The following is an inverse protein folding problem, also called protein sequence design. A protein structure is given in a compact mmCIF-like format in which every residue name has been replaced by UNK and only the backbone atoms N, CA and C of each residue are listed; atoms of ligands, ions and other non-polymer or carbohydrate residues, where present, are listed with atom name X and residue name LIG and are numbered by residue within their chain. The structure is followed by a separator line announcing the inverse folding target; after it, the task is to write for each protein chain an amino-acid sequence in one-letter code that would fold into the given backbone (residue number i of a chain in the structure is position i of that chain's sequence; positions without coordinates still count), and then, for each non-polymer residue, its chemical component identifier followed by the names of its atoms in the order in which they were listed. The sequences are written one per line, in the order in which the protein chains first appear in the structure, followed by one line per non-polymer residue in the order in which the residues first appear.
data_IF_641609014778
#
_entry.id   IF_641609014778
#
_cell.length_a   1.000
_cell.length_b   1.000
_cell.length_c   1.000
_cell.angle_alpha   90.00
_cell.angle_beta   90.00
_cell.angle_gamma   90.00
#
_symmetry.space_group_name_H-M   'P 1'
#
loop_
_entity.id
_entity.type
_entity.pdbx_description
1 polymer ?
#
# COMPACT_ATOMS: atom_id res chain seq x y z
N UNK A 1 36.25 -17.92 -6.19
CA UNK A 1 35.69 -17.56 -5.35
C UNK A 1 34.45 -16.95 -5.60
N UNK A 2 33.07 -17.79 -4.78
CA UNK A 2 32.05 -17.05 -5.03
C UNK A 2 32.02 -16.21 -4.05
N UNK A 3 31.33 -14.91 -4.42
CA UNK A 3 31.21 -13.60 -3.35
C UNK A 3 29.48 -14.29 -3.12
N UNK A 4 29.85 -14.57 -1.54
CA UNK A 4 28.34 -14.98 -1.06
C UNK A 4 27.69 -13.80 -0.82
N UNK A 5 26.91 -13.31 -1.87
CA UNK A 5 25.68 -12.49 -2.09
C UNK A 5 25.10 -12.53 -0.23
N UNK A 6 25.26 -11.37 0.69
CA UNK A 6 23.88 -11.70 1.74
C UNK A 6 22.68 -11.39 1.14
N UNK A 7 21.87 -12.69 0.82
CA UNK A 7 20.63 -13.09 1.07
C UNK A 7 19.66 -11.55 2.18
N UNK A 8 20.22 -10.09 2.42
CA UNK A 8 19.74 -10.20 3.59
C UNK A 8 18.07 -9.02 3.48
N UNK A 9 18.19 -8.68 2.01
CA UNK A 9 16.57 -8.16 1.50
C UNK A 9 15.79 -9.46 0.26
N UNK A 10 14.66 -9.57 0.26
CA UNK A 10 13.59 -10.17 -0.42
C UNK A 10 13.92 -8.86 -1.98
N UNK A 11 13.90 -7.32 -1.13
CA UNK A 11 13.86 -6.71 -2.21
C UNK A 11 14.68 -5.79 -2.24
N UNK A 12 15.12 -4.79 -2.93
CA UNK A 12 16.38 -3.79 -2.72
C UNK A 12 15.87 -3.05 -3.95
N UNK A 13 15.82 -1.47 -3.68
CA UNK A 13 15.47 -0.35 -4.65
C UNK A 13 16.85 0.35 -4.39
N UNK A 14 18.23 0.93 -4.90
CA UNK A 14 19.29 2.19 -4.65
C UNK A 14 17.96 3.37 -6.02
N UNK A 15 18.37 4.50 -5.78
CA UNK A 15 18.55 5.55 -6.04
C UNK A 15 17.68 5.01 -7.48
N UNK A 16 16.35 4.25 -7.04
CA UNK A 16 15.50 4.20 -8.52
C UNK A 16 14.92 5.47 -8.99
N UNK A 17 14.92 5.84 -10.25
CA UNK A 17 14.28 7.09 -10.76
C UNK A 17 13.63 6.34 -12.08
N UNK A 18 12.46 7.04 -12.60
CA UNK A 18 11.91 6.70 -13.65
C UNK A 18 10.81 7.75 -14.32
N UNK A 19 11.76 8.10 -15.40
CA UNK A 19 10.72 9.08 -16.23
C UNK A 19 10.39 8.65 -17.58
N UNK A 20 9.06 9.40 -17.80
CA UNK A 20 8.03 9.49 -19.46
C UNK A 20 8.16 10.84 -19.60
N UNK A 21 9.13 10.93 -20.68
CA UNK A 21 8.91 12.09 -21.41
C UNK A 21 9.61 13.60 -20.47
N UNK A 22 8.43 13.80 -20.26
CA UNK A 22 8.39 15.54 -19.36
C UNK A 22 8.33 14.71 -17.69
N UNK A 23 7.71 14.08 -17.38
CA UNK A 23 6.95 13.70 -16.14
C UNK A 23 8.32 12.97 -15.19
N UNK A 24 8.69 13.36 -14.29
CA UNK A 24 9.04 12.38 -13.36
C UNK A 24 8.43 11.24 -12.23
N UNK A 25 8.11 10.08 -12.76
CA UNK A 25 7.19 9.12 -12.07
C UNK A 25 7.69 8.28 -10.60
N UNK A 26 9.16 8.48 -10.59
CA UNK A 26 9.54 8.57 -9.49
C UNK A 26 11.53 9.13 -9.96
N UNK A 27 11.60 9.44 -8.23
CA UNK A 27 13.09 10.01 -8.21
C UNK A 27 13.62 9.54 -7.19
N UNK A 28 14.48 9.31 -7.23
CA UNK A 28 15.78 8.58 -6.42
C UNK A 28 15.15 7.73 -5.16
N UNK A 29 14.44 7.29 -5.44
CA UNK A 29 13.38 5.86 -5.01
C UNK A 29 14.43 4.84 -4.28
N UNK A 30 14.54 4.53 -2.61
CA UNK A 30 15.70 3.55 -2.04
C UNK A 30 14.46 3.08 -0.89
N UNK A 31 14.30 1.90 -1.10
CA UNK A 31 13.87 0.86 0.17
C UNK A 31 14.48 -0.29 0.11
N UNK A 32 13.73 -0.90 0.88
CA UNK A 32 14.65 -2.24 1.09
C UNK A 32 13.49 -3.22 1.63
N UNK A 33 12.81 -4.15 1.61
CA UNK A 33 11.79 -5.05 1.95
C UNK A 33 12.93 -6.51 2.31
N UNK A 34 12.26 -7.17 3.90
CA UNK A 34 12.78 -8.14 4.52
C UNK A 34 12.38 -9.11 4.11
N UNK A 35 13.03 -10.65 3.73
CA UNK A 35 12.04 -11.63 3.56
C UNK A 35 11.33 -11.89 4.64
N UNK A 36 9.74 -12.40 4.30
CA UNK A 36 9.02 -13.14 5.05
C UNK A 36 7.90 -11.83 5.64
N UNK A 37 8.24 -10.63 5.37
CA UNK A 37 7.63 -9.36 5.94
C UNK A 37 6.24 -8.95 4.96
N UNK A 38 5.47 -8.65 5.23
CA UNK A 38 3.90 -7.64 4.55
C UNK A 38 4.68 -6.17 4.49
N UNK A 39 5.08 -5.61 3.44
CA UNK A 39 5.63 -4.17 3.51
C UNK A 39 4.72 -3.27 2.56
N UNK A 40 4.15 -1.98 3.12
CA UNK A 40 3.12 -1.47 2.78
C UNK A 40 3.74 -0.29 2.15
N UNK A 41 3.59 -0.14 0.84
CA UNK A 41 3.88 1.23 -0.15
C UNK A 41 2.35 2.28 -0.28
N UNK A 42 2.85 3.03 0.76
CA UNK A 42 1.47 3.33 1.01
C UNK A 42 1.32 5.68 0.81
N UNK A 43 0.44 5.56 0.17
CA UNK A 43 0.68 7.29 -0.61
C UNK A 43 -0.97 7.42 -1.97
N UNK A 44 -1.17 8.41 -1.93
CA UNK A 44 -2.26 8.81 -3.10
C UNK A 44 -2.23 8.32 -4.09
N UNK A 45 -2.96 8.80 -4.67
CA UNK A 45 -2.68 8.32 -6.58
C UNK A 45 -1.91 9.19 -6.99
N UNK A 46 -1.09 8.65 -8.01
CA UNK A 46 -0.03 9.62 -8.65
C UNK A 46 1.17 9.61 -7.93
N UNK A 47 1.00 8.84 -6.40
CA UNK A 47 2.39 8.98 -5.78
C UNK A 47 3.68 8.53 -6.39
N UNK A 48 2.92 7.41 -7.42
CA UNK A 48 4.14 6.76 -7.72
C UNK A 48 4.56 5.00 -7.94
N UNK A 49 3.67 4.60 -7.01
CA UNK A 49 3.31 3.48 -6.30
C UNK A 49 3.34 2.56 -7.49
N UNK A 50 2.39 2.37 -8.39
CA UNK A 50 2.42 1.46 -9.43
C UNK A 50 3.62 1.75 -10.39
N UNK A 51 4.36 2.59 -10.39
CA UNK A 51 5.03 2.78 -11.25
C UNK A 51 6.67 1.89 -10.74
N UNK A 52 6.54 2.07 -9.54
CA UNK A 52 7.48 1.08 -8.99
C UNK A 52 7.71 -0.68 -9.21
N UNK A 53 6.29 -0.42 -8.60
CA UNK A 53 5.57 -2.35 -8.69
C UNK A 53 6.00 -2.85 -10.10
N UNK A 54 5.94 -1.98 -11.32
CA UNK A 54 6.22 -2.17 -12.47
C UNK A 54 7.23 -2.35 -12.47
N UNK A 55 8.66 -1.35 -12.15
CA UNK A 55 9.90 -1.27 -12.18
C UNK A 55 10.44 -2.75 -11.66
N UNK A 56 9.79 -3.32 -10.51
CA UNK A 56 10.05 -4.46 -9.24
C UNK A 56 9.52 -5.79 -10.04
N UNK A 57 8.57 -5.84 -10.94
CA UNK A 57 8.13 -6.86 -11.70
C UNK A 57 8.88 -7.16 -13.00
N UNK A 58 9.43 -6.11 -13.46
CA UNK A 58 10.26 -5.86 -14.59
C UNK A 58 9.67 -6.04 -16.09
N UNK A 59 8.42 -5.61 -15.63
CA UNK A 59 7.47 -4.77 -16.88
C UNK A 59 7.89 -2.96 -17.15
N UNK A 60 8.51 -2.56 -16.27
CA UNK A 60 9.70 -1.63 -16.94
C UNK A 60 10.82 -0.99 -16.76
N UNK A 61 11.80 -0.31 -17.28
CA UNK A 61 13.35 -0.21 -17.14
C UNK A 61 13.62 1.10 -16.67
N UNK A 62 14.33 1.11 -15.05
CA UNK A 62 14.36 2.16 -14.55
C UNK A 62 15.25 3.63 -15.49
N UNK A 63 15.10 4.57 -15.77
CA UNK A 63 15.75 5.68 -15.97
C UNK A 63 17.07 5.81 -15.53
N UNK A 64 17.48 5.53 -13.64
CA UNK A 64 18.55 5.26 -13.33
C UNK A 64 18.68 4.99 -12.18
N UNK A 65 19.64 4.29 -11.61
CA UNK A 65 19.13 3.75 -10.02
C UNK A 65 19.36 1.94 -10.44
N UNK A 66 19.33 1.46 -9.45
CA UNK A 66 18.76 -0.70 -9.30
C UNK A 66 18.07 -0.64 -8.57
N UNK A 67 17.67 -1.87 -9.11
CA UNK A 67 16.15 -3.03 -8.10
C UNK A 67 16.57 -4.28 -7.87
N UNK A 68 16.98 -4.80 -7.45
CA UNK A 68 17.34 -6.37 -6.81
C UNK A 68 16.00 -7.25 -6.08
N UNK A 69 15.84 -8.28 -6.62
CA UNK A 69 14.71 -9.13 -5.66
C UNK A 69 15.55 -10.52 -6.19
N UNK A 70 15.68 -11.18 -4.30
CA UNK A 70 16.03 -12.01 -4.46
C UNK A 70 17.63 -12.11 -4.52
N UNK A 71 18.34 -11.12 -4.33
CA UNK A 71 19.86 -10.95 -4.76
C UNK A 71 19.77 -10.80 -6.69
N UNK A 72 18.86 -10.77 -7.61
CA UNK A 72 18.52 -10.88 -9.07
C UNK A 72 18.42 -9.43 -9.66
N UNK A 73 19.14 -8.91 -10.25
CA UNK A 73 19.01 -7.85 -10.68
C UNK A 73 17.69 -7.35 -11.72
N UNK A 74 16.35 -6.90 -11.66
CA UNK A 74 15.13 -6.80 -12.11
C UNK A 74 15.39 -7.01 -13.52
N UNK A 75 16.13 -6.25 -14.05
CA UNK A 75 16.98 -5.87 -15.48
C UNK A 75 17.74 -6.65 -16.21
N UNK A 76 18.62 -7.63 -15.61
CA UNK A 76 18.89 -8.54 -16.54
C UNK A 76 18.63 -10.11 -16.18
N UNK A 77 18.54 -9.97 -15.35
CA UNK A 77 17.73 -11.20 -14.43
C UNK A 77 16.43 -11.51 -14.92
N UNK A 78 15.30 -10.48 -15.94
CA UNK A 78 14.34 -10.49 -15.86
C UNK A 78 13.15 -12.02 -15.99
N UNK A 79 13.78 -13.05 -16.80
CA UNK A 79 13.09 -14.46 -17.43
C UNK A 79 13.42 -15.49 -15.21
N UNK A 80 14.41 -14.73 -14.48
CA UNK A 80 14.22 -15.46 -13.47
C UNK A 80 13.63 -14.81 -12.20
N UNK A 81 13.37 -13.50 -12.27
CA UNK A 81 12.87 -12.83 -11.52
C UNK A 81 10.71 -12.72 -11.77
N UNK A 82 10.91 -13.10 -13.14
CA UNK A 82 9.03 -13.34 -13.26
C UNK A 82 9.06 -14.83 -12.72
N UNK A 83 9.68 -15.58 -12.25
CA UNK A 83 9.17 -16.69 -12.01
C UNK A 83 9.37 -16.77 -10.32
N UNK A 84 9.94 -15.81 -9.49
CA UNK A 84 9.63 -15.65 -8.47
C UNK A 84 8.99 -15.04 -7.98
N UNK A 85 7.78 -14.38 -8.75
CA UNK A 85 7.03 -13.27 -8.67
C UNK A 85 5.43 -13.79 -8.87
N UNK A 86 4.59 -13.30 -7.78
CA UNK A 86 3.35 -13.19 -8.17
C UNK A 86 3.00 -11.79 -8.13
N UNK A 87 2.43 -11.95 -9.28
CA UNK A 87 1.78 -9.86 -9.31
C UNK A 87 0.49 -10.01 -9.41
N UNK A 88 -0.27 -9.19 -8.65
CA UNK A 88 -1.54 -8.43 -8.68
C UNK A 88 -1.63 -7.48 -9.61
N UNK A 89 -1.80 -6.74 -10.51
CA UNK A 89 -1.78 -5.77 -10.57
C UNK A 89 -3.16 -4.55 -10.51
N UNK A 90 -3.65 -3.68 -9.96
CA UNK A 90 -4.51 -2.98 -10.20
C UNK A 90 -5.71 -2.50 -10.75
N UNK A 91 -5.53 -2.90 -11.99
CA UNK A 91 -6.47 -3.58 -12.33
C UNK A 91 -6.89 -4.65 -13.22
N UNK A 92 -7.91 -5.33 -12.77
CA UNK A 92 -8.75 -6.03 -13.25
C UNK A 92 -7.94 -6.97 -14.54
N UNK A 93 -6.97 -7.82 -14.39
CA UNK A 93 -6.01 -8.46 -15.64
C UNK A 93 -6.15 -10.02 -15.97
N UNK A 94 -7.43 -10.78 -15.05
CA UNK A 94 -7.90 -12.12 -15.71
C UNK A 94 -8.59 -11.70 -16.72
N UNK A 95 -8.76 -13.33 -17.68
CA UNK A 95 -9.39 -13.20 -18.37
C UNK A 95 -10.78 -13.04 -18.52
N UNK A 96 -11.75 -12.05 -18.51
CA UNK A 96 -13.33 -12.09 -18.13
C UNK A 96 -14.05 -13.28 -18.54
N UNK A 97 -13.62 -13.68 -20.19
CA UNK A 97 -14.44 -14.43 -20.81
C UNK A 97 -14.30 -16.16 -20.27
N UNK A 98 -12.97 -16.39 -19.91
CA UNK A 98 -12.55 -17.76 -18.67
C UNK A 98 -13.72 -17.46 -17.58
N UNK A 99 -13.62 -18.74 -17.30
CA UNK A 99 -14.35 -19.50 -16.32
C UNK A 99 -13.16 -19.08 -15.34
N UNK A 100 -13.38 -19.71 -13.82
CA UNK A 100 -12.92 -19.18 -12.97
C UNK A 100 -11.70 -20.37 -12.81
N UNK A 101 -11.63 -21.66 -13.42
CA UNK A 101 -11.04 -23.17 -13.31
C UNK A 101 -10.52 -22.84 -14.58
N UNK A 102 -10.70 -22.22 -15.87
CA UNK A 102 -10.06 -21.92 -16.93
C UNK A 102 -8.52 -20.88 -16.69
N UNK A 103 -8.98 -20.11 -15.95
CA UNK A 103 -8.36 -18.94 -15.67
C UNK A 103 -6.88 -20.06 -14.87
N UNK A 104 -7.33 -20.31 -13.57
CA UNK A 104 -6.13 -21.13 -13.32
C UNK A 104 -5.61 -22.11 -13.96
N UNK A 105 -5.99 -22.99 -14.77
CA UNK A 105 -5.27 -23.80 -15.28
C UNK A 105 -4.52 -22.86 -16.41
N UNK A 106 -5.13 -21.64 -17.17
CA UNK A 106 -4.39 -20.79 -17.98
C UNK A 106 -2.70 -20.35 -17.18
N UNK A 107 -2.94 -19.85 -16.21
CA UNK A 107 -1.88 -18.94 -15.62
C UNK A 107 -0.75 -20.16 -14.80
N UNK A 108 -1.47 -21.73 -14.35
CA UNK A 108 -0.42 -22.61 -14.09
C UNK A 108 -0.05 -22.75 -14.83
N UNK A 109 -0.49 -23.21 -16.30
CA UNK A 109 0.06 -23.58 -17.78
C UNK A 109 1.17 -22.20 -18.03
N UNK A 110 1.40 -21.50 -17.92
CA UNK A 110 2.07 -20.33 -18.28
C UNK A 110 2.95 -20.39 -17.36
N UNK A 111 3.35 -21.19 -16.56
CA UNK A 111 4.04 -21.87 -15.69
C UNK A 111 4.98 -22.86 -15.45
N UNK A 112 4.80 -23.69 -16.76
CA UNK A 112 4.82 -25.13 -16.46
C UNK A 112 4.47 -25.71 -15.53
N UNK A 113 3.53 -25.65 -14.65
CA UNK A 113 2.66 -26.51 -13.89
C UNK A 113 1.09 -26.95 -14.31
N UNK A 114 0.35 -27.56 -13.11
CA UNK A 114 -1.34 -27.53 -13.23
C UNK A 114 -1.82 -26.76 -11.85
N UNK A 115 -2.99 -26.91 -12.48
CA UNK A 115 -3.71 -26.10 -11.01
C UNK A 115 -3.86 -27.56 -10.21
N UNK A 116 -4.67 -28.81 -10.51
CA UNK A 116 -4.60 -29.98 -10.13
C UNK A 116 -3.14 -30.02 -8.62
N UNK A 117 -1.72 -29.86 -9.66
CA UNK A 117 -0.76 -29.96 -9.08
C UNK A 117 -0.49 -29.36 -7.71
N UNK A 118 -0.66 -28.08 -7.73
CA UNK A 118 -0.41 -26.55 -6.93
C UNK A 118 -1.59 -26.19 -6.50
N UNK A 119 -3.05 -27.04 -6.60
CA UNK A 119 -4.07 -26.73 -5.75
C UNK A 119 -3.83 -26.38 -4.06
N UNK A 120 -3.09 -27.43 -3.32
CA UNK A 120 -2.69 -26.94 -2.19
C UNK A 120 -2.35 -25.79 -1.68
N UNK A 121 -1.87 -24.90 -2.16
CA UNK A 121 -0.63 -23.49 -1.77
C UNK A 121 -2.21 -22.30 -2.18
N UNK A 122 -3.50 -22.62 -2.88
CA UNK A 122 -4.08 -21.89 -2.45
C UNK A 122 -5.69 -22.07 -2.16
N UNK A 123 -5.61 -23.57 -1.66
CA UNK A 123 -6.66 -24.34 -1.59
C UNK A 123 -7.52 -23.64 -0.27
N UNK A 124 -7.02 -22.80 0.64
CA UNK A 124 -7.97 -21.79 2.06
C UNK A 124 -8.92 -20.72 0.70
N UNK A 125 -8.03 -20.29 -0.25
CA UNK A 125 -8.87 -18.77 -1.16
C UNK A 125 -9.55 -19.69 -1.92
N UNK A 126 -8.97 -20.74 -2.37
CA UNK A 126 -9.79 -21.47 -3.68
C UNK A 126 -11.14 -22.13 -2.79
N UNK A 127 -11.24 -22.87 -2.04
CA UNK A 127 -12.35 -23.30 -1.29
C UNK A 127 -13.71 -22.20 -1.07
N UNK A 128 -13.28 -21.01 -0.98
CA UNK A 128 -14.33 -19.56 -0.61
C UNK A 128 -15.18 -19.25 -2.35
N UNK A 129 -14.32 -19.52 -3.64
CA UNK A 129 -15.30 -19.50 -5.09
C UNK A 129 -15.10 -20.74 -5.72
N UNK A 130 -14.70 -22.26 -5.30
CA UNK A 130 -14.97 -23.45 -5.91
C UNK A 130 -16.12 -23.70 -6.06
N UNK A 131 -17.40 -22.98 -5.40
CA UNK A 131 -18.63 -23.38 -6.65
C UNK A 131 -19.07 -22.34 -7.31
N UNK A 132 -18.03 -21.49 -7.73
CA UNK A 132 -18.62 -20.94 -8.81
C UNK A 132 -17.18 -21.18 -10.16
N UNK A 133 -16.91 -21.92 -10.09
CA UNK A 133 -15.67 -23.00 -10.81
C UNK A 133 -15.57 -22.44 -11.99
N UNK A 134 -16.69 -22.90 -12.90
CA UNK A 134 -17.47 -23.03 -14.04
C UNK A 134 -18.21 -21.58 -14.43
N UNK A 135 -18.49 -20.19 -13.61
CA UNK A 135 -18.54 -18.91 -13.70
C UNK A 135 -17.39 -18.01 -14.36
N UNK A 136 -17.58 -17.51 -15.56
CA UNK A 136 -16.65 -16.37 -16.12
C UNK A 136 -16.74 -15.39 -15.19
N UNK A 137 -14.93 -15.14 -15.21
CA UNK A 137 -14.39 -14.24 -14.21
C UNK A 137 -15.12 -13.05 -14.67
N UNK A 138 -15.91 -12.51 -15.52
CA UNK A 138 -16.21 -11.08 -15.84
C UNK A 138 -17.66 -11.12 -14.47
N UNK A 139 -18.16 -12.35 -14.60
CA UNK A 139 -19.79 -11.96 -13.97
C UNK A 139 -19.31 -12.54 -12.19
N UNK A 140 -18.27 -12.45 -12.16
CA UNK A 140 -17.97 -12.32 -10.45
C UNK A 140 -17.87 -10.90 -9.63
N UNK A 141 -18.30 -11.23 -8.63
CA UNK A 141 -18.36 -9.79 -8.06
C UNK A 141 -16.54 -9.66 -7.60
N UNK A 142 -16.44 -8.27 -6.88
CA UNK A 142 -15.44 -7.48 -6.91
C UNK A 142 -14.44 -8.53 -6.28
N UNK A 143 -14.91 -8.67 -4.64
CA UNK A 143 -14.08 -9.99 -3.89
C UNK A 143 -13.44 -10.92 -4.37
N UNK A 144 -14.73 -12.01 -5.20
CA UNK A 144 -14.49 -13.35 -5.86
C UNK A 144 -13.25 -13.28 -6.81
N UNK A 145 -13.21 -11.54 -7.41
CA UNK A 145 -12.36 -11.87 -8.49
C UNK A 145 -10.71 -11.33 -7.97
N UNK A 146 -11.19 -10.69 -6.99
CA UNK A 146 -9.89 -10.78 -6.22
C UNK A 146 -9.35 -12.08 -5.51
N UNK A 147 -9.95 -13.09 -5.05
CA UNK A 147 -9.90 -14.21 -4.57
C UNK A 147 -8.99 -14.79 -5.28
N UNK A 148 -9.84 -14.90 -6.83
CA UNK A 148 -9.18 -15.50 -8.19
C UNK A 148 -7.81 -14.86 -8.98
N UNK A 149 -7.63 -13.61 -8.46
CA UNK A 149 -6.75 -13.21 -8.97
C UNK A 149 -5.09 -13.51 -7.78
N UNK A 150 -5.39 -13.64 -6.79
CA UNK A 150 -4.81 -14.01 -5.99
C UNK A 150 -4.40 -15.46 -6.04
N UNK A 151 -5.22 -16.49 -6.33
CA UNK A 151 -5.25 -17.86 -6.40
C UNK A 151 -3.97 -17.57 -8.08
N UNK A 152 -4.66 -17.31 -8.80
CA UNK A 152 -3.81 -17.27 -10.10
C UNK A 152 -2.26 -16.62 -9.77
N UNK A 153 -1.91 -15.70 -8.78
CA UNK A 153 -0.58 -15.11 -8.44
C UNK A 153 0.32 -16.40 -7.70
N UNK A 154 -0.51 -16.56 -7.33
CA UNK A 154 0.10 -17.59 -6.21
C UNK A 154 0.58 -19.26 -6.37
N UNK A 155 -0.30 -19.53 -8.05
CA UNK A 155 -0.44 -20.56 -8.51
C UNK A 155 0.96 -21.75 -8.76
N UNK A 156 1.94 -20.95 -8.89
CA UNK A 156 3.67 -21.21 -9.03
C UNK A 156 4.71 -21.03 -8.12
N UNK A 157 3.86 -20.76 -6.92
CA UNK A 157 4.56 -20.99 -5.55
C UNK A 157 5.44 -19.61 -5.73
N UNK A 158 5.33 -18.45 -6.01
CA UNK A 158 6.51 -17.19 -5.87
C UNK A 158 6.97 -17.04 -4.46
N UNK A 159 8.19 -16.63 -4.42
CA UNK A 159 8.88 -16.28 -3.09
C UNK A 159 8.52 -14.55 -2.73
N UNK A 160 7.77 -14.17 -3.80
CA UNK A 160 7.24 -12.79 -3.41
C UNK A 160 6.39 -12.06 -4.41
N UNK A 161 5.07 -11.76 -3.22
CA UNK A 161 3.97 -11.15 -4.19
C UNK A 161 3.32 -10.04 -3.97
N UNK A 162 3.27 -9.45 -4.98
CA UNK A 162 3.32 -8.35 -5.39
C UNK A 162 2.11 -8.05 -5.46
N UNK A 163 1.02 -7.08 -5.21
CA UNK A 163 -0.26 -6.31 -4.93
C UNK A 163 -0.27 -5.43 -4.98
N UNK A 164 -1.07 -4.49 -6.18
CA UNK A 164 -0.83 -3.10 -6.42
C UNK A 164 -2.28 -2.82 -6.08
N UNK A 165 -2.99 -1.65 -5.47
CA UNK A 165 -3.99 -1.40 -4.74
C UNK A 165 -5.25 -2.90 -4.72
N UNK A 166 -4.71 -3.74 -4.23
CA UNK A 166 -5.44 -5.03 -4.25
C UNK A 166 -6.68 -4.93 -3.79
N UNK A 167 -7.24 -4.11 -2.90
CA UNK A 167 -8.40 -3.88 -1.93
C UNK A 167 -9.21 -2.25 -2.52
N UNK A 168 -8.56 -1.63 -3.59
CA UNK A 168 -9.38 -0.81 -3.98
C UNK A 168 -10.77 -1.47 -5.02
N UNK A 169 -11.81 -0.69 -4.83
CA UNK A 169 -13.03 -1.07 -5.13
C UNK A 169 -13.95 -2.08 -4.39
N UNK A 170 -13.64 -2.35 -3.32
CA UNK A 170 -13.72 -3.62 -2.52
C UNK A 170 -14.26 -2.89 -1.15
N UNK A 171 -16.31 -3.87 -0.89
CA UNK A 171 -16.31 -3.44 0.07
C UNK A 171 -15.67 -4.10 1.69
N UNK A 172 -15.73 -3.34 2.17
CA UNK A 172 -14.97 -3.17 4.09
C UNK A 172 -15.04 -4.71 4.37
N UNK A 173 -15.93 -5.51 4.13
CA UNK A 173 -15.87 -6.69 4.77
C UNK A 173 -14.83 -8.10 3.56
N UNK A 174 -15.27 -7.72 2.77
CA UNK A 174 -14.20 -8.37 1.96
C UNK A 174 -12.82 -7.73 1.82
N UNK A 175 -12.55 -6.53 1.98
CA UNK A 175 -11.34 -5.77 2.37
C UNK A 175 -10.66 -6.71 3.81
N UNK A 176 -11.30 -6.09 4.50
CA UNK A 176 -10.91 -7.24 5.98
C UNK A 176 -10.26 -8.66 5.88
N UNK A 177 -11.21 -9.69 4.97
CA UNK A 177 -10.79 -10.95 4.89
C UNK A 177 -9.79 -11.12 3.89
N UNK A 178 -9.53 -9.92 2.97
CA UNK A 178 -8.44 -10.16 2.15
C UNK A 178 -7.13 -9.85 3.04
N UNK A 179 -6.99 -9.17 3.59
CA UNK A 179 -6.14 -8.95 4.46
C UNK A 179 -5.92 -10.07 5.58
N UNK A 180 -6.74 -10.51 6.05
CA UNK A 180 -6.71 -11.92 7.06
C UNK A 180 -6.11 -12.56 6.24
N UNK A 181 -6.42 -12.95 4.82
CA UNK A 181 -5.73 -13.96 3.87
C UNK A 181 -4.03 -13.45 3.55
N UNK A 182 -3.61 -12.34 3.24
CA UNK A 182 -2.31 -11.87 2.95
C UNK A 182 -1.61 -12.11 4.88
N UNK A 183 -2.17 -12.14 5.42
CA UNK A 183 -1.39 -12.43 7.09
C UNK A 183 -1.44 -13.66 7.28
N UNK A 184 -2.29 -14.88 6.67
CA UNK A 184 -2.28 -16.07 6.92
C UNK A 184 -1.09 -16.76 5.91
N UNK A 185 -1.21 -16.27 4.72
CA UNK A 185 0.04 -16.95 3.52
C UNK A 185 1.65 -16.19 3.90
N UNK A 186 1.11 -15.56 4.79
CA UNK A 186 2.93 -14.63 5.43
C UNK A 186 3.27 -16.02 6.11
N UNK A 187 2.14 -16.18 7.48
CA UNK A 187 2.38 -16.95 8.89
C UNK A 187 2.61 -18.56 8.42
N UNK A 188 2.29 -18.92 7.42
CA UNK A 188 2.29 -20.44 6.87
C UNK A 188 3.48 -20.63 6.26
N UNK A 189 3.60 -20.01 5.09
CA UNK A 189 4.65 -19.93 4.11
C UNK A 189 5.93 -18.64 3.84
N UNK A 190 5.99 -18.28 4.50
CA UNK A 190 7.51 -17.10 4.77
C UNK A 190 7.19 -16.65 3.16
N UNK A 191 6.11 -16.05 3.09
CA UNK A 191 6.04 -15.14 1.66
C UNK A 191 5.94 -13.64 1.61
N UNK A 192 7.05 -13.46 1.34
CA UNK A 192 7.10 -11.46 1.35
C UNK A 192 5.94 -11.14 0.66
N UNK A 193 6.04 -10.37 1.11
CA UNK A 193 4.62 -9.60 0.25
C UNK A 193 4.25 -7.95 0.45
N UNK A 194 4.88 -7.29 -0.92
CA UNK A 194 4.40 -6.00 -1.22
C UNK A 194 2.80 -5.60 -1.19
N UNK A 195 2.19 -4.69 -1.15
CA UNK A 195 1.52 -4.28 -1.11
C UNK A 195 0.97 -2.79 -1.45
N UNK A 196 0.32 -2.20 -2.53
CA UNK A 196 0.67 -0.90 -2.57
C UNK A 196 -1.11 -0.73 -2.09
N UNK A 197 -0.98 0.54 -1.39
CA UNK A 197 -2.62 1.03 -1.51
C UNK A 197 -2.66 2.82 -1.03
N UNK A 198 -3.57 3.58 -1.49
CA UNK A 198 -3.71 4.26 -1.65
C UNK A 198 -4.43 4.75 0.18
N UNK A 199 -4.62 3.48 0.92
CA UNK A 199 -5.90 3.72 2.24
C UNK A 199 -4.67 3.39 3.35
N UNK A 200 -4.97 5.10 4.00
CA UNK A 200 -3.56 4.89 5.14
C UNK A 200 -4.26 4.54 6.04
N UNK A 201 -5.30 3.53 6.24
CA UNK A 201 -6.02 2.92 7.63
C UNK A 201 -5.10 1.23 7.49
N UNK A 202 -5.17 0.85 6.02
CA UNK A 202 -4.67 -0.43 5.61
C UNK A 202 -2.97 -0.51 5.78
N UNK A 203 -2.23 0.54 6.51
CA UNK A 203 -1.08 0.68 7.02
C UNK A 203 -0.40 -0.32 8.28
N UNK A 204 -1.68 -0.20 8.85
CA UNK A 204 -1.55 -0.90 10.53
C UNK A 204 -1.64 -2.70 9.45
N UNK A 205 -2.07 -3.28 8.83
CA UNK A 205 -1.77 -4.79 8.34
C UNK A 205 -1.05 -4.93 7.90
N UNK A 206 0.50 -3.97 7.88
CA UNK A 206 1.88 -4.30 7.49
C UNK A 206 2.79 -4.29 8.37
N UNK A 207 3.71 -5.03 8.79
CA UNK A 207 4.98 -4.94 9.21
C UNK A 207 6.11 -3.57 9.08
N UNK A 208 5.94 -3.36 7.85
CA UNK A 208 6.67 -2.06 7.69
C UNK A 208 5.84 -1.26 6.84
N UNK A 209 5.95 0.04 6.47
CA UNK A 209 5.45 0.55 5.33
C UNK A 209 6.67 1.78 4.65
N UNK A 210 6.44 2.07 3.68
CA UNK A 210 6.95 3.44 3.23
C UNK A 210 5.82 4.13 2.67
N UNK A 211 5.64 5.62 3.39
CA UNK A 211 5.35 7.08 2.79
C UNK A 211 6.01 6.95 1.67
N UNK A 212 4.56 6.88 0.78
CA UNK A 212 5.26 7.55 -0.90
C UNK A 212 4.32 9.10 -1.22
N UNK A 213 4.88 10.12 -1.66
CA UNK A 213 4.32 10.94 -2.74
C UNK A 213 5.27 11.49 -3.45
N UNK A 214 4.77 12.65 -4.28
CA UNK A 214 5.34 12.59 -6.17
C UNK A 214 6.42 12.15 -6.55
N UNK A 215 6.17 10.77 -6.40
CA UNK A 215 7.63 10.03 -6.61
C UNK A 215 8.97 9.25 -5.88
N UNK A 216 8.74 9.88 -4.79
CA UNK A 216 9.52 10.11 -3.35
C UNK A 216 9.53 9.36 -2.31
N UNK A 217 10.18 8.39 -1.72
CA UNK A 217 9.32 8.04 -0.81
C UNK A 217 10.13 9.08 0.66
N UNK A 218 9.19 9.50 1.58
CA UNK A 218 9.35 10.41 2.50
C UNK A 218 9.82 9.51 3.79
N UNK A 219 9.44 8.37 4.26
CA UNK A 219 9.58 7.90 5.51
C UNK A 219 9.06 6.68 5.38
N UNK A 220 10.46 5.30 6.18
CA UNK A 220 10.12 3.78 5.81
C UNK A 220 10.32 3.82 6.83
N UNK A 221 8.90 2.87 7.88
CA UNK A 221 9.38 2.24 9.17
C UNK A 221 8.18 1.44 9.63
N UNK A 222 8.37 1.28 10.80
CA UNK A 222 6.52 0.45 11.13
C UNK A 222 5.83 1.54 11.48
N UNK A 223 4.58 1.06 11.33
CA UNK A 223 3.37 1.79 11.97
C UNK A 223 3.33 2.56 12.78
N UNK A 224 3.79 2.11 14.02
CA UNK A 224 4.20 2.50 15.40
C UNK A 224 5.35 3.41 15.12
N UNK A 225 6.48 2.86 14.55
CA UNK A 225 7.54 4.16 14.35
C UNK A 225 7.20 5.25 13.99
N UNK A 226 6.25 5.25 12.80
CA UNK A 226 6.09 6.54 11.88
C UNK A 226 5.29 7.55 13.05
N UNK A 227 4.10 6.78 13.74
CA UNK A 227 3.69 8.13 14.71
C UNK A 227 3.88 7.75 16.15
N UNK A 228 5.40 7.55 16.36
CA UNK A 228 5.72 7.94 17.22
C UNK A 228 6.87 8.81 16.63
N UNK A 229 7.10 9.32 15.60
CA UNK A 229 8.45 9.95 15.27
C UNK A 229 7.41 10.88 14.39
N UNK A 230 6.07 10.91 14.05
CA UNK A 230 5.40 12.40 13.27
C UNK A 230 6.10 13.82 14.41
N UNK A 231 5.94 14.76 13.66
CA UNK A 231 7.07 15.63 14.10
C UNK A 231 5.73 16.63 14.72
N UNK A 232 4.74 16.71 14.61
CA UNK A 232 3.47 17.54 14.93
C UNK A 232 3.01 17.03 15.99
N UNK A 233 2.57 18.27 16.58
CA UNK A 233 1.02 17.32 17.98
C UNK A 233 -0.28 17.96 17.06
N UNK A 234 -1.00 17.30 16.97
CA UNK A 234 -1.99 17.33 16.92
C UNK A 234 -3.42 17.46 17.88
N UNK A 235 -4.54 18.24 17.61
CA UNK A 235 -5.65 18.62 18.05
C UNK A 235 -6.32 18.46 17.08
N UNK A 236 -8.03 17.63 17.53
CA UNK A 236 -8.81 17.48 17.33
C UNK A 236 -10.56 18.30 16.91
N UNK A 237 -10.35 19.16 16.24
CA UNK A 237 -11.46 20.19 16.44
C UNK A 237 -13.19 19.91 15.73
N UNK A 238 -13.69 20.23 16.67
CA UNK A 238 -15.34 19.97 16.27
C UNK A 238 -16.34 21.13 16.83
N UNK A 239 -17.20 20.98 15.89
CA UNK A 239 -18.33 22.20 16.06
C UNK A 239 -19.66 22.34 15.16
N UNK A 240 -21.06 23.12 15.15
CA UNK A 240 -21.44 22.81 14.32
C UNK A 240 -21.37 23.36 12.85
N UNK A 241 -20.36 24.34 12.30
CA UNK A 241 -20.63 24.77 11.48
C UNK A 241 -18.96 24.28 10.85
N UNK A 242 -18.51 23.39 10.63
CA UNK A 242 -17.64 22.48 10.43
C UNK A 242 -16.43 23.02 8.64
N UNK A 243 -17.50 23.93 8.01
CA UNK A 243 -17.25 24.51 6.79
C UNK A 243 -16.22 25.48 7.44
N UNK A 244 -16.57 26.39 7.98
CA UNK A 244 -16.39 27.41 8.86
C UNK A 244 -15.18 27.52 9.90
N UNK A 245 -15.27 26.36 10.62
CA UNK A 245 -14.54 26.36 11.39
C UNK A 245 -12.41 25.61 10.79
N UNK A 246 -13.12 24.68 9.69
CA UNK A 246 -11.50 24.22 8.67
C UNK A 246 -10.94 25.76 7.88
N UNK A 247 -11.73 26.77 7.82
CA UNK A 247 -11.34 27.75 7.19
C UNK A 247 -10.67 28.10 7.91
N UNK A 248 -11.36 28.91 9.12
CA UNK A 248 -10.89 30.04 10.25
C UNK A 248 -9.91 29.47 10.85
N UNK A 249 -10.08 27.98 11.54
CA UNK A 249 -8.88 27.47 12.41
C UNK A 249 -7.11 27.38 11.59
N UNK A 250 -7.66 27.37 10.29
CA UNK A 250 -6.17 27.66 9.41
C UNK A 250 -5.73 29.32 9.32
N UNK A 251 -6.21 30.21 10.09
CA UNK A 251 -5.53 31.36 9.99
C UNK A 251 -5.07 31.80 11.25
N UNK A 252 -5.30 30.95 12.66
CA UNK A 252 -5.13 31.14 13.84
C UNK A 252 -3.39 30.64 14.37
N UNK A 253 -3.12 32.02 15.30
CA UNK A 253 -1.60 31.51 14.82
C UNK A 253 -1.22 30.56 15.91
N UNK A 254 -0.40 29.76 16.03
CA UNK A 254 0.73 28.41 16.28
C UNK A 254 -0.36 27.39 15.66
N UNK A 255 -1.23 27.73 14.43
CA UNK A 255 -1.59 26.20 13.79
C UNK A 255 -1.09 26.15 12.18
N UNK A 256 -0.24 25.34 11.89
CA UNK A 256 0.25 24.87 10.72
C UNK A 256 -0.17 24.28 9.83
N UNK A 257 -1.28 23.33 9.96
CA UNK A 257 -2.21 22.87 9.01
C UNK A 257 -3.21 22.86 9.77
N UNK A 258 -4.55 22.27 8.82
CA UNK A 258 -5.87 21.49 8.97
C UNK A 258 -6.27 21.19 8.57
N UNK A 259 -6.90 19.64 8.49
CA UNK A 259 -7.82 18.44 7.74
C UNK A 259 -8.82 18.40 7.88
N UNK A 260 -10.06 17.62 7.49
CA UNK A 260 -11.21 17.57 7.54
C UNK A 260 -10.56 15.51 7.79
N UNK A 261 -11.23 15.54 9.22
CA UNK A 261 -11.07 14.25 9.36
C UNK A 261 -12.35 13.32 9.86
N UNK A 262 -13.24 12.77 9.13
CA UNK A 262 -14.57 12.19 9.39
C UNK A 262 -15.19 13.17 10.03
N UNK A 263 -15.72 13.15 11.44
CA UNK A 263 -16.36 14.08 11.75
C UNK A 263 -15.42 15.31 12.80
N UNK A 264 -14.37 15.50 12.97
CA UNK A 264 -13.43 16.30 13.40
C UNK A 264 -12.88 16.91 12.02
N UNK A 265 -11.82 17.81 12.52
CA UNK A 265 -10.83 18.60 11.48
C UNK A 265 -8.98 18.53 12.64
N UNK A 266 -8.50 17.53 12.03
CA UNK A 266 -7.16 17.47 12.58
C UNK A 266 -6.36 18.63 12.39
N UNK A 267 -5.98 19.24 13.26
CA UNK A 267 -5.28 20.76 13.06
C UNK A 267 -3.87 20.22 13.86
N UNK A 268 -2.74 20.44 13.06
CA UNK A 268 -1.26 20.38 13.42
C UNK A 268 -1.26 21.87 14.31
N UNK A 269 -0.41 21.90 15.01
CA UNK A 269 0.01 22.81 15.80
C UNK A 269 1.01 23.07 16.57
N UNK A 270 1.58 24.41 16.74
CA UNK A 270 3.52 24.10 17.17
C UNK A 270 3.13 24.29 18.30
N UNK A 271 4.55 24.13 19.23
CA UNK A 271 4.91 23.11 20.56
C UNK A 271 4.37 23.95 21.47
N UNK A 272 4.13 25.88 21.38
CA UNK A 272 3.92 26.70 21.94
C UNK A 272 2.19 26.49 21.91
N UNK A 273 1.74 26.07 21.14
CA UNK A 273 0.59 26.06 21.35
C UNK A 273 -0.55 24.76 21.80
N UNK A 274 -1.66 24.49 22.43
CA UNK A 274 -2.23 23.59 22.75
C UNK A 274 -3.52 23.62 22.53
N UNK A 275 -4.43 22.89 22.86
CA UNK A 275 -5.94 22.78 22.45
C UNK A 275 -6.82 23.74 23.23
N UNK A 276 -6.60 24.06 24.15
CA UNK A 276 -7.52 25.13 25.09
C UNK A 276 -6.98 26.83 24.31
N UNK A 277 -6.20 26.79 23.32
CA UNK A 277 -5.58 28.01 22.92
C UNK A 277 -6.25 28.12 21.70
N UNK A 278 -5.79 27.03 21.04
CA UNK A 278 -7.08 27.10 19.41
C UNK A 278 -8.21 26.61 20.14
N UNK A 279 -9.40 26.29 21.17
CA UNK A 279 -10.38 26.79 21.35
C UNK A 279 -11.00 27.82 22.06
N UNK A 280 -9.84 28.29 22.65
CA UNK A 280 -10.66 29.77 23.34
C UNK A 280 -10.32 30.58 21.84
N UNK A 281 -9.73 30.51 20.88
CA UNK A 281 -9.39 31.12 19.78
C UNK A 281 -10.47 31.07 19.02
N UNK A 282 -11.15 30.17 18.83
CA UNK A 282 -12.67 29.91 17.66
C UNK A 282 -13.64 30.26 18.63
N UNK A 283 -13.74 30.28 19.50
CA UNK A 283 -14.81 30.99 20.37
C UNK A 283 -14.83 32.75 19.95
N UNK A 284 -14.09 32.84 20.17
CA UNK A 284 -13.29 34.48 20.05
C UNK A 284 -14.07 34.62 18.29
N UNK A 285 -13.93 33.73 17.27
CA UNK A 285 -14.21 33.98 16.06
C UNK A 285 -15.52 33.61 15.93
N UNK A 286 -16.12 33.73 17.16
CA UNK A 286 -17.53 33.29 17.21
C UNK A 286 -18.24 31.94 17.24
N UNK A 287 -17.41 30.80 17.22
CA UNK A 287 -17.73 29.50 16.99
C UNK A 287 -18.14 29.07 18.71
N UNK A 288 -18.89 29.11 19.38
CA UNK A 288 -19.29 29.45 20.38
C UNK A 288 -19.13 27.74 20.92
N UNK A 289 -20.00 27.16 20.41
CA UNK A 289 -19.66 25.13 20.07
C UNK A 289 -18.18 24.32 20.42
N UNK A 290 -17.76 25.51 19.75
CA UNK A 290 -16.29 24.65 19.09
C UNK A 290 -15.56 23.71 20.28
N UNK A 291 -14.97 23.03 20.15
CA UNK A 291 -14.44 21.82 20.91
C UNK A 291 -13.00 21.56 20.22
N UNK A 292 -11.80 21.62 21.04
CA UNK A 292 -10.81 21.17 20.73
C UNK A 292 -10.38 20.14 21.83
N UNK A 293 -9.69 18.97 21.51
CA UNK A 293 -8.88 17.95 22.10
C UNK A 293 -8.18 17.60 21.44
N UNK A 294 -6.71 17.42 22.56
CA UNK A 294 -5.27 16.85 22.00
C UNK A 294 -5.69 15.65 21.54
N UNK A 295 -5.23 14.97 20.22
CA UNK A 295 -5.08 13.79 19.72
C UNK A 295 -3.69 13.21 19.25
N UNK A 296 -4.13 11.61 19.65
CA UNK A 296 -2.51 11.36 19.36
C UNK A 296 -2.79 10.79 17.35
N UNK A 297 -1.87 11.17 16.89
CA UNK A 297 -1.83 11.45 15.32
C UNK A 297 -2.07 9.94 14.71
N UNK A 298 -2.55 9.55 13.88
CA UNK A 298 -2.38 8.73 13.09
C UNK A 298 -1.18 8.88 11.95
N UNK A 299 -1.76 7.68 10.90
CA UNK A 299 -0.76 7.79 9.61
C UNK A 299 -1.17 8.86 8.86
N UNK A 300 -2.21 8.88 8.56
CA UNK A 300 -2.80 10.20 8.01
C UNK A 300 -2.10 11.64 8.68
N UNK A 301 -2.34 11.53 9.72
CA UNK A 301 -2.03 12.87 10.02
C UNK A 301 -0.19 13.42 10.09
N UNK A 302 0.50 12.22 10.17
CA UNK A 302 2.40 11.96 9.57
C UNK A 302 2.30 12.42 8.58
N UNK A 303 1.96 11.75 7.08
CA UNK A 303 1.68 12.08 6.38
C UNK A 303 1.59 13.53 5.57
N UNK A 304 0.56 13.96 5.63
CA UNK A 304 -0.01 15.28 6.00
C UNK A 304 1.04 16.10 6.63
N UNK A 305 1.70 16.02 7.38
CA UNK A 305 2.81 16.67 8.28
C UNK A 305 3.78 16.49 7.24
N UNK A 306 4.29 15.30 6.90
CA UNK A 306 5.25 15.35 5.63
C UNK A 306 5.53 15.75 4.20
N UNK A 307 3.94 16.00 3.81
CA UNK A 307 3.88 15.97 2.81
C UNK A 307 3.48 17.32 2.80
N UNK A 308 4.02 18.57 3.44
CA UNK A 308 3.19 19.66 3.80
C UNK A 308 4.66 20.73 2.94
N UNK A 309 5.83 19.94 3.29
CA UNK A 309 7.39 20.36 3.13
C UNK A 309 7.52 20.51 1.98
#
# INVERSE_FOLDING_TARGET
MATLISDTFALEAAGVCKRFGKVEALRDVSLQVRPGEIFGLIGPDGAGKTTLFRLIASLLLPTAGQVRLCGLDVTRDYRKVRRLIGYMPGRFSLYADLTVRENLNFFAAAFDTTFEANRHLVEDIYCQIARFEDRRAGALSGGMKQKLALCCALIHKPQVLLLDEPTTGVDPVSRKEFWGMLQNLRAEGGLTILVSTPYMDEASCCDRIALMDEGRVLLTDTPQGIVSSCPDTFVAVSGSDMHGLLRDVRTLPGVKSAFAFGRTHHVSISPDTDAAAVQQALRRLGYADAVAEAVKPDIEDCFMALSAK
#
